data_IF_585720724118
#
_entry.id   IF_585720724118
#
_cell.length_a   1.000
_cell.length_b   1.000
_cell.length_c   1.000
_cell.angle_alpha   90.00
_cell.angle_beta   90.00
_cell.angle_gamma   90.00
#
_symmetry.space_group_name_H-M   'P 1'
#
loop_
_entity.id
_entity.type
_entity.pdbx_description
1 polymer ?
#
# COMPACT_ATOMS: atom_id res chain seq x y z
N UNK A 1 -3.79 2.54 17.00
CA UNK A 1 -4.81 3.32 16.21
C UNK A 1 -5.00 3.54 15.21
N UNK A 2 -4.33 4.08 14.20
CA UNK A 2 -4.32 4.45 12.69
C UNK A 2 -3.51 3.27 12.22
N UNK A 3 -2.93 2.10 13.14
CA UNK A 3 -2.39 1.05 12.44
C UNK A 3 -2.88 0.11 11.47
N UNK A 4 -1.73 0.19 10.66
CA UNK A 4 -1.90 -0.59 8.79
C UNK A 4 -1.68 -2.06 9.20
N UNK A 5 -2.64 -2.94 9.11
CA UNK A 5 -2.46 -4.39 9.42
C UNK A 5 -1.78 -5.08 8.51
N UNK A 6 -0.65 -6.15 8.78
CA UNK A 6 0.60 -6.96 7.67
C UNK A 6 -0.27 -7.00 6.11
N UNK A 7 -1.36 -6.81 6.21
CA UNK A 7 -1.78 -7.08 4.36
C UNK A 7 -1.99 -5.58 4.16
N UNK A 8 -2.51 -4.79 4.75
CA UNK A 8 -2.01 -3.34 4.59
C UNK A 8 -0.83 -2.75 4.32
N UNK A 9 -0.18 -3.27 5.06
CA UNK A 9 1.69 -3.33 4.79
C UNK A 9 1.90 -3.45 3.36
N UNK A 10 1.74 -5.06 2.94
CA UNK A 10 2.09 -5.50 1.78
C UNK A 10 1.47 -4.62 0.68
N UNK A 11 0.33 -4.57 0.66
CA UNK A 11 -0.37 -3.90 -0.54
C UNK A 11 0.17 -2.27 -0.42
N UNK A 12 0.38 -1.92 0.04
CA UNK A 12 0.83 -0.49 0.75
C UNK A 12 2.35 -0.17 -0.05
N UNK A 13 2.97 -1.34 0.30
CA UNK A 13 4.45 -1.66 -0.17
C UNK A 13 4.86 -1.48 -1.57
N UNK A 14 3.75 -2.63 -2.23
CA UNK A 14 3.36 -2.81 -4.06
C UNK A 14 3.27 -1.36 -4.44
N UNK A 15 1.94 -0.51 -4.08
CA UNK A 15 1.69 0.57 -4.40
C UNK A 15 2.61 1.52 -4.67
N UNK A 16 3.55 1.48 -3.70
CA UNK A 16 4.66 2.54 -3.87
C UNK A 16 5.64 2.14 -4.90
N UNK A 17 6.14 0.96 -4.96
CA UNK A 17 6.51 0.55 -5.42
C UNK A 17 6.67 0.41 -7.37
N UNK A 18 4.99 0.62 -7.68
CA UNK A 18 4.61 1.15 -8.68
C UNK A 18 4.05 0.20 -9.59
N UNK A 19 3.50 -0.67 -8.79
CA UNK A 19 2.26 -2.01 -9.53
C UNK A 19 1.16 -1.35 -9.13
N UNK A 20 0.16 -1.56 -10.63
CA UNK A 20 -1.35 -1.76 -10.33
C UNK A 20 -1.80 -2.46 -9.68
N UNK A 21 -3.09 -1.85 -9.81
CA UNK A 21 -4.06 -3.24 -8.76
C UNK A 21 -3.97 -4.39 -9.14
N UNK A 22 -4.07 -4.83 -10.71
CA UNK A 22 -3.89 -5.96 -11.01
C UNK A 22 -2.52 -6.72 -10.84
N UNK A 23 -1.75 -6.19 -10.41
CA UNK A 23 -0.46 -6.52 -10.51
C UNK A 23 -0.18 -6.95 -9.16
N UNK A 24 -0.68 -6.34 -8.14
CA UNK A 24 -0.48 -6.49 -6.80
C UNK A 24 -1.59 -7.52 -6.70
N UNK A 25 -2.43 -7.21 -6.86
CA UNK A 25 -3.78 -9.03 -6.97
C UNK A 25 -2.58 -10.16 -7.01
N UNK A 26 -2.38 -10.18 -8.74
CA UNK A 26 -0.97 -11.81 -8.69
C UNK A 26 -0.19 -11.40 -7.41
N UNK A 27 0.57 -10.76 -7.36
CA UNK A 27 1.52 -10.40 -6.54
C UNK A 27 1.08 -11.90 -4.98
N UNK A 28 0.17 -10.97 -4.74
CA UNK A 28 -0.28 -11.27 -3.33
C UNK A 28 -1.73 -12.54 -3.31
N UNK A 29 -1.83 -13.04 -4.62
CA UNK A 29 -2.42 -13.93 -4.71
C UNK A 29 -3.98 -14.03 -4.21
N UNK A 30 -4.86 -13.02 -4.62
CA UNK A 30 -6.00 -11.72 -3.93
C UNK A 30 -6.64 -11.72 -5.39
N UNK A 31 -7.91 -11.22 -5.38
CA UNK A 31 -8.94 -10.67 -6.28
C UNK A 31 -8.11 -9.18 -6.43
N UNK A 32 -8.65 -8.17 -7.76
CA UNK A 32 -8.47 -7.27 -7.66
C UNK A 32 -9.24 -6.05 -6.86
N UNK A 33 -10.36 -6.48 -6.94
CA UNK A 33 -11.65 -5.97 -5.47
C UNK A 33 -10.92 -6.05 -4.56
N UNK A 34 -10.51 -6.87 -3.88
CA UNK A 34 -9.49 -7.31 -2.10
C UNK A 34 -8.62 -6.33 -2.38
N UNK A 35 -7.89 -5.72 -3.41
CA UNK A 35 -6.55 -5.20 -3.50
C UNK A 35 -7.37 -3.60 -3.23
N UNK A 36 -8.81 -3.26 -4.01
CA UNK A 36 -9.30 -1.88 -3.73
C UNK A 36 -9.33 -1.88 -2.25
N UNK A 37 -9.92 -2.94 -2.20
CA UNK A 37 -10.83 -3.06 -0.60
C UNK A 37 -9.68 -2.36 0.76
N UNK A 38 -8.17 -2.97 0.26
CA UNK A 38 -7.10 -2.64 1.26
C UNK A 38 -6.78 -1.11 0.64
N UNK A 39 -6.61 -0.90 -0.25
CA UNK A 39 -6.01 0.65 -0.71
C UNK A 39 -7.23 1.46 -0.30
N UNK A 40 -8.10 1.25 -0.26
CA UNK A 40 -9.38 2.14 0.23
C UNK A 40 -9.05 2.56 1.89
N UNK A 41 -8.76 1.01 2.56
CA UNK A 41 -8.54 0.97 4.13
C UNK A 41 -7.32 1.92 4.48
N UNK A 42 -6.08 1.90 3.75
CA UNK A 42 -5.04 2.53 3.89
C UNK A 42 -4.86 3.91 3.67
N UNK A 43 -5.81 4.28 3.05
CA UNK A 43 -6.07 6.09 2.73
C UNK A 43 -7.08 6.27 3.24
N UNK A 44 -8.11 5.53 4.22
CA UNK A 44 -8.94 6.15 5.09
C UNK A 44 -8.35 6.20 6.77
N UNK A 45 -7.24 5.32 6.72
CA UNK A 45 -6.22 5.05 8.06
C UNK A 45 -5.07 6.41 8.00
N UNK A 46 -4.79 6.45 6.91
CA UNK A 46 -3.93 7.42 6.58
C UNK A 46 -4.44 8.66 6.05
N UNK A 47 -5.68 9.03 5.99
CA UNK A 47 -5.79 9.98 5.82
C UNK A 47 -5.47 10.92 4.49
N UNK A 48 -5.03 10.04 3.55
CA UNK A 48 -4.16 10.59 2.17
C UNK A 48 -4.51 9.76 1.06
N UNK A 49 -5.13 9.98 -0.20
CA UNK A 49 -5.32 9.75 -1.41
C UNK A 49 -3.87 9.74 -2.26
N UNK A 50 -2.98 10.74 -1.57
CA UNK A 50 -1.94 11.30 -2.75
C UNK A 50 -0.96 9.88 -2.32
N UNK A 51 -0.80 9.53 -3.97
CA UNK A 51 0.44 8.23 -3.82
C UNK A 51 2.00 8.99 -2.74
N UNK A 52 2.41 10.72 -3.80
CA UNK A 52 3.33 10.95 -2.91
C UNK A 52 3.48 11.08 -1.35
N UNK A 53 2.23 11.12 -0.83
CA UNK A 53 2.38 11.22 0.71
C UNK A 53 2.58 9.53 1.40
N UNK A 54 1.63 8.76 0.72
CA UNK A 54 1.53 7.47 0.93
C UNK A 54 3.25 6.82 0.97
N UNK A 55 3.88 7.59 0.24
CA UNK A 55 5.07 6.72 -0.17
C UNK A 55 6.06 7.38 0.96
N UNK A 56 5.94 8.54 1.46
CA UNK A 56 6.62 8.74 2.28
C UNK A 56 6.31 8.38 3.28
N UNK A 57 5.22 8.04 3.87
CA UNK A 57 4.82 7.15 5.22
C UNK A 57 5.62 5.94 5.11
N UNK A 58 5.19 5.22 3.91
CA UNK A 58 6.05 3.99 3.89
C UNK A 58 7.42 3.86 3.99
N UNK A 59 8.24 5.62 3.27
CA UNK A 59 9.44 5.13 3.66
C UNK A 59 9.72 5.47 5.09
N UNK A 60 9.43 6.11 5.40
CA UNK A 60 9.55 6.49 7.37
C UNK A 60 9.06 5.58 8.25
N UNK A 61 8.43 4.59 7.71
CA UNK A 61 8.02 4.17 8.94
C UNK A 61 8.29 2.53 8.59
N UNK A 62 9.31 2.45 7.30
CA UNK A 62 10.43 1.47 7.31
C UNK A 62 9.39 -0.03 6.02
N UNK A 63 8.51 0.57 5.52
CA UNK A 63 7.41 -0.34 5.11
C UNK A 63 8.25 -0.43 3.61
N UNK A 64 8.72 0.22 3.30
CA UNK A 64 9.81 0.22 1.79
C UNK A 64 11.29 0.79 2.34
N UNK A 65 12.01 0.14 1.47
CA UNK A 65 13.45 0.86 1.56
C UNK A 65 13.61 2.38 0.37
N UNK A 66 13.73 3.21 0.60
CA UNK A 66 13.88 3.86 -0.72
C UNK A 66 14.57 3.73 -1.58
N UNK A 67 15.81 2.74 -1.50
CA UNK A 67 16.45 2.09 -2.67
C UNK A 67 15.31 0.92 -3.40
N UNK A 68 14.01 0.33 -2.59
CA UNK A 68 13.41 -0.69 -3.82
C UNK A 68 12.56 0.19 -4.79
N UNK A 69 12.00 1.67 -4.35
CA UNK A 69 11.31 2.65 -5.33
C UNK A 69 11.88 3.15 -6.23
#
# INVERSE_FOLDING_TARGET
>A
KNKLSDREKEVLKLMVKGLINKEIAKELNISTPTVIFHRNNICEKLKTRSLGKLTIYAVLSGIVSIKEI
#
